data_IF_876224004274
#
_entry.id   IF_876224004274
#
_cell.length_a   1.000
_cell.length_b   1.000
_cell.length_c   1.000
_cell.angle_alpha   90.00
_cell.angle_beta   90.00
_cell.angle_gamma   90.00
#
_symmetry.space_group_name_H-M   'P 1'
#
loop_
_entity.id
_entity.type
_entity.pdbx_description
1 polymer ?
#
# COMPACT_ATOMS: atom_id res chain seq x y z
N UNK A 1 24.28 -28.71 -14.40
CA UNK A 1 23.70 -29.10 -16.00
C UNK A 1 23.85 -30.44 -16.46
N UNK A 2 25.28 -30.43 -16.78
CA UNK A 2 26.12 -31.60 -17.12
C UNK A 2 25.71 -33.32 -16.96
N UNK A 3 24.89 -33.44 -15.54
CA UNK A 3 24.37 -34.43 -14.83
C UNK A 3 22.66 -34.58 -14.93
N UNK A 4 22.17 -33.63 -15.33
CA UNK A 4 20.55 -33.51 -15.08
C UNK A 4 20.18 -34.40 -16.21
N UNK A 5 18.83 -34.97 -15.68
CA UNK A 5 18.24 -36.26 -16.79
C UNK A 5 16.87 -35.07 -17.53
N UNK A 6 16.61 -33.71 -16.30
CA UNK A 6 15.34 -32.81 -16.65
C UNK A 6 15.78 -31.71 -16.43
N UNK A 7 15.87 -30.53 -17.53
CA UNK A 7 16.16 -29.57 -17.02
C UNK A 7 14.84 -28.60 -18.18
N UNK A 8 14.42 -27.27 -16.56
CA UNK A 8 13.35 -26.83 -16.67
C UNK A 8 14.02 -25.16 -17.45
N UNK A 9 13.58 -24.39 -18.07
CA UNK A 9 14.30 -23.03 -17.98
C UNK A 9 12.96 -22.47 -19.28
N UNK A 10 13.18 -21.06 -19.16
CA UNK A 10 12.37 -20.04 -20.12
C UNK A 10 13.14 -20.37 -21.71
N UNK A 11 12.62 -20.47 -22.56
CA UNK A 11 13.08 -20.65 -23.77
C UNK A 11 14.58 -19.50 -24.32
N UNK A 12 14.78 -18.63 -24.27
CA UNK A 12 16.28 -18.27 -24.27
C UNK A 12 17.45 -18.61 -23.25
N UNK A 13 17.21 -19.11 -21.84
CA UNK A 13 18.05 -20.05 -21.06
C UNK A 13 18.21 -21.30 -21.80
N UNK A 14 17.23 -21.95 -21.95
CA UNK A 14 17.25 -23.32 -22.59
C UNK A 14 18.43 -23.18 -23.64
N UNK A 15 17.87 -21.74 -24.80
CA UNK A 15 18.57 -22.15 -25.89
C UNK A 15 20.23 -21.98 -25.76
N UNK A 16 20.68 -20.38 -24.81
CA UNK A 16 21.58 -20.17 -24.26
C UNK A 16 22.97 -21.18 -23.71
N UNK A 17 22.10 -22.44 -22.94
CA UNK A 17 22.81 -23.23 -22.22
C UNK A 17 22.88 -24.44 -22.69
N UNK A 18 22.41 -24.52 -23.65
CA UNK A 18 22.12 -26.10 -24.30
C UNK A 18 22.98 -26.94 -24.30
N UNK A 19 24.30 -25.81 -24.85
CA UNK A 19 25.22 -27.14 -25.04
C UNK A 19 25.71 -27.31 -23.63
N UNK A 20 25.95 -27.34 -22.71
CA UNK A 20 25.78 -27.67 -21.34
C UNK A 20 25.43 -28.95 -20.70
N UNK A 21 24.44 -29.01 -21.55
CA UNK A 21 23.22 -30.15 -20.59
C UNK A 21 23.49 -31.60 -21.19
N UNK A 22 23.34 -32.43 -19.98
CA UNK A 22 23.53 -33.66 -20.64
C UNK A 22 23.16 -34.67 -21.55
N UNK A 23 23.52 -34.93 -22.81
CA UNK A 23 22.88 -35.88 -23.88
C UNK A 23 22.08 -36.74 -23.41
N UNK A 24 20.66 -36.34 -24.22
CA UNK A 24 19.15 -36.85 -23.63
C UNK A 24 18.64 -36.25 -22.90
N UNK A 25 19.34 -35.32 -22.35
CA UNK A 25 18.44 -34.57 -21.34
C UNK A 25 17.35 -34.33 -21.61
N UNK A 26 16.33 -34.19 -20.79
CA UNK A 26 14.70 -33.54 -21.24
C UNK A 26 15.03 -32.65 -20.99
N UNK A 27 13.75 -31.68 -22.00
CA UNK A 27 14.09 -30.22 -21.59
C UNK A 27 12.66 -29.73 -21.65
N UNK A 28 12.65 -28.91 -21.11
CA UNK A 28 10.74 -27.71 -20.55
C UNK A 28 10.87 -26.87 -20.80
N UNK A 29 10.23 -25.66 -21.31
CA UNK A 29 10.30 -24.48 -21.63
C UNK A 29 9.10 -23.66 -20.49
N UNK A 30 9.38 -23.29 -19.16
CA UNK A 30 8.63 -22.84 -18.34
C UNK A 30 7.90 -21.82 -18.67
N UNK A 31 8.13 -21.23 -20.31
CA UNK A 31 7.47 -19.48 -20.50
C UNK A 31 5.92 -19.91 -20.67
N UNK A 32 5.45 -19.01 -19.99
CA UNK A 32 3.93 -18.83 -19.93
C UNK A 32 3.17 -20.50 -19.29
N UNK A 33 3.98 -21.17 -18.45
CA UNK A 33 3.55 -22.61 -18.03
C UNK A 33 4.43 -22.73 -16.69
N UNK A 34 4.79 -21.59 -15.67
CA UNK A 34 5.45 -21.41 -14.73
C UNK A 34 4.45 -22.24 -13.39
N UNK A 35 3.02 -22.27 -13.68
CA UNK A 35 2.22 -23.36 -12.67
C UNK A 35 2.88 -25.00 -12.72
N UNK A 36 2.98 -25.43 -14.20
CA UNK A 36 3.24 -26.51 -14.08
C UNK A 36 4.96 -27.06 -13.67
N UNK A 37 5.86 -26.48 -13.44
CA UNK A 37 6.82 -26.69 -13.07
C UNK A 37 7.20 -27.27 -12.24
N UNK A 38 6.35 -26.94 -10.69
CA UNK A 38 5.96 -28.07 -8.83
C UNK A 38 5.92 -29.59 -9.45
N UNK A 39 5.37 -29.78 -10.84
CA UNK A 39 4.27 -30.90 -11.15
C UNK A 39 5.64 -31.70 -12.20
N UNK A 40 6.30 -30.64 -13.13
CA UNK A 40 7.76 -31.61 -13.34
C UNK A 40 8.70 -31.81 -12.74
N UNK A 41 9.06 -31.20 -11.73
CA UNK A 41 9.97 -31.27 -10.48
C UNK A 41 9.50 -32.83 -9.72
N UNK A 42 8.49 -32.83 -9.77
CA UNK A 42 8.24 -33.85 -8.88
C UNK A 42 8.06 -35.01 -9.50
N UNK A 43 7.08 -35.22 -10.37
CA UNK A 43 7.56 -36.08 -11.36
C UNK A 43 8.82 -36.79 -11.96
N UNK A 44 9.53 -36.12 -12.09
CA UNK A 44 11.15 -36.16 -12.42
C UNK A 44 11.84 -36.83 -11.02
N UNK A 45 11.52 -36.65 -9.91
CA UNK A 45 11.80 -37.03 -8.09
C UNK A 45 11.08 -37.93 -8.06
N UNK A 46 9.78 -38.73 -8.51
CA UNK A 46 9.05 -39.80 -8.55
C UNK A 46 9.63 -40.79 -9.40
N UNK A 47 10.43 -40.73 -10.29
CA UNK A 47 10.92 -41.02 -11.81
C UNK A 47 12.94 -41.23 -11.07
N UNK A 48 13.38 -41.10 -9.74
CA UNK A 48 14.55 -40.89 -9.37
C UNK A 48 15.21 -40.37 -10.71
N UNK A 49 15.08 -39.07 -11.45
CA UNK A 49 15.39 -38.29 -12.18
C UNK A 49 16.30 -37.08 -11.69
N UNK A 50 17.33 -36.56 -11.48
CA UNK A 50 18.01 -35.48 -11.75
C UNK A 50 17.32 -33.81 -12.18
N UNK A 51 16.84 -32.89 -11.62
CA UNK A 51 15.97 -32.10 -12.41
C UNK A 51 17.16 -30.62 -11.91
N UNK A 52 17.22 -29.67 -12.86
CA UNK A 52 17.88 -28.65 -12.72
C UNK A 52 16.68 -27.42 -13.04
N UNK A 53 16.12 -26.51 -12.27
CA UNK A 53 15.36 -25.37 -12.94
C UNK A 53 16.50 -24.08 -13.08
N UNK A 54 16.42 -23.35 -14.47
CA UNK A 54 17.20 -22.43 -14.88
C UNK A 54 16.51 -21.15 -14.39
N UNK A 55 17.54 -20.43 -13.73
CA UNK A 55 16.91 -18.79 -13.55
C UNK A 55 17.47 -17.90 -13.55
N UNK A 56 17.24 -16.90 -14.30
CA UNK A 56 17.93 -16.00 -14.43
C UNK A 56 18.51 -14.98 -13.38
N UNK A 57 19.63 -14.83 -13.38
CA UNK A 57 19.49 -13.79 -11.93
C UNK A 57 20.22 -14.56 -10.77
N UNK A 58 19.82 -14.05 -9.31
CA UNK A 58 19.26 -15.05 -8.67
C UNK A 58 17.98 -15.60 -7.94
N UNK A 59 18.07 -16.96 -8.22
CA UNK A 59 16.87 -17.03 -7.96
C UNK A 59 15.68 -17.40 -6.63
N UNK A 60 16.48 -16.13 -5.33
CA UNK A 60 15.73 -15.89 -4.05
C UNK A 60 15.13 -14.48 -4.48
N UNK A 61 16.24 -13.54 -5.46
CA UNK A 61 15.47 -12.24 -5.50
C UNK A 61 14.55 -12.13 -6.61
N UNK A 62 13.10 -11.92 -6.18
CA UNK A 62 12.59 -12.35 -6.80
C UNK A 62 12.26 -13.13 -7.93
N UNK A 63 13.02 -14.09 -7.57
CA UNK A 63 12.67 -15.32 -8.32
C UNK A 63 11.88 -16.67 -8.33
N UNK A 64 12.28 -17.45 -9.21
CA UNK A 64 11.22 -18.82 -9.01
C UNK A 64 11.63 -19.59 -7.35
N UNK A 65 12.76 -19.38 -7.69
CA UNK A 65 13.16 -20.37 -5.89
C UNK A 65 11.93 -20.31 -4.70
N UNK A 66 11.38 -19.03 -4.55
CA UNK A 66 10.31 -19.19 -3.12
C UNK A 66 9.03 -19.54 -3.82
N UNK A 67 8.64 -19.61 -5.14
CA UNK A 67 7.26 -20.05 -5.94
C UNK A 67 7.54 -21.96 -5.60
N UNK A 68 9.02 -22.13 -5.90
CA UNK A 68 8.65 -23.63 -6.04
C UNK A 68 8.98 -24.38 -4.20
N UNK A 69 9.84 -23.21 -3.63
CA UNK A 69 9.91 -23.66 -2.00
C UNK A 69 8.26 -24.03 -1.81
N UNK A 70 7.00 -23.09 -1.59
CA UNK A 70 5.86 -23.18 -1.30
C UNK A 70 5.42 -24.22 -1.81
N UNK A 71 5.76 -24.95 -3.00
CA UNK A 71 5.20 -26.15 -4.01
C UNK A 71 5.46 -27.48 -3.65
N UNK A 72 6.74 -27.32 -3.18
CA UNK A 72 7.58 -28.54 -3.31
C UNK A 72 8.08 -28.54 -1.52
N UNK A 73 8.48 -29.87 -1.11
CA UNK A 73 8.86 -30.31 -0.01
C UNK A 73 10.35 -29.64 0.58
N UNK A 74 10.38 -29.10 1.49
CA UNK A 74 12.18 -27.78 1.91
C UNK A 74 12.82 -28.74 1.54
N UNK A 75 12.95 -30.16 1.97
CA UNK A 75 14.56 -30.76 1.78
C UNK A 75 13.89 -31.36 -0.01
N UNK A 76 13.17 -30.51 -0.84
CA UNK A 76 13.39 -31.15 -2.32
C UNK A 76 14.67 -30.08 -3.33
N UNK A 77 14.41 -29.08 -2.42
CA UNK A 77 15.07 -27.63 -3.55
C UNK A 77 16.63 -27.34 -2.79
N UNK A 78 17.15 -27.45 -3.81
CA UNK A 78 19.13 -27.22 -3.24
C UNK A 78 19.21 -25.59 -4.41
N UNK A 79 19.00 -24.89 -3.72
CA UNK A 79 19.35 -23.13 -4.61
C UNK A 79 20.65 -22.86 -4.45
N UNK A 80 21.34 -22.39 -6.67
CA UNK A 80 22.42 -22.12 -6.06
C UNK A 80 22.37 -21.00 -6.72
N UNK A 81 23.05 -19.98 -5.58
CA UNK A 81 22.68 -18.37 -6.03
C UNK A 81 23.92 -17.96 -6.83
N UNK A 82 23.26 -16.71 -7.21
CA UNK A 82 24.11 -16.26 -8.52
C UNK A 82 23.87 -14.68 -8.22
N UNK A 83 24.53 -13.95 -8.89
CA UNK A 83 24.32 -12.23 -9.05
C UNK A 83 23.09 -12.02 -9.64
N UNK A 84 22.25 -11.45 -8.94
CA UNK A 84 21.07 -10.50 -9.34
C UNK A 84 21.36 -9.25 -10.39
N UNK A 85 20.12 -9.30 -11.37
CA UNK A 85 20.55 -7.76 -12.21
C UNK A 85 20.85 -6.27 -11.70
N UNK A 86 20.44 -6.55 -10.66
CA UNK A 86 20.25 -5.44 -9.64
C UNK A 86 21.86 -5.06 -8.52
N UNK A 87 22.34 -6.49 -8.76
CA UNK A 87 23.79 -6.22 -8.14
C UNK A 87 24.65 -6.06 -9.20
N UNK A 88 24.19 -6.24 -10.16
CA UNK A 88 24.99 -6.22 -11.79
C UNK A 88 24.75 -4.55 -12.27
N UNK A 89 23.91 -3.81 -12.07
CA UNK A 89 23.22 -2.25 -12.09
C UNK A 89 23.83 -1.37 -11.05
N UNK A 90 24.44 -1.81 -9.78
CA UNK A 90 24.72 -1.50 -8.58
C UNK A 90 26.31 -1.42 -9.07
N UNK A 91 26.80 -2.10 -9.27
CA UNK A 91 28.46 -2.34 -9.91
C UNK A 91 28.78 -1.72 -10.83
N UNK A 92 27.86 -1.62 -12.00
CA UNK A 92 27.94 -0.20 -12.81
C UNK A 92 28.00 0.82 -12.80
N UNK A 93 27.21 1.61 -11.52
CA UNK A 93 27.05 2.73 -11.00
C UNK A 93 28.31 3.11 -9.69
N UNK A 94 28.85 1.97 -9.20
CA UNK A 94 29.61 2.13 -8.40
C UNK A 94 29.09 2.59 -6.74
N UNK A 95 27.35 2.20 -6.99
CA UNK A 95 26.02 2.23 -5.77
C UNK A 95 26.28 1.27 -4.87
N UNK A 96 26.73 1.61 -3.68
CA UNK A 96 26.36 0.78 -2.39
C UNK A 96 25.01 0.43 -2.60
N UNK A 97 24.28 -0.97 -2.03
CA UNK A 97 22.86 -1.34 -2.10
C UNK A 97 22.32 -1.60 -1.01
N UNK A 98 23.51 -1.89 0.24
CA UNK A 98 23.10 -2.80 1.66
C UNK A 98 22.13 -1.63 2.22
N UNK A 99 21.18 -0.49 2.21
CA UNK A 99 20.55 0.34 2.81
C UNK A 99 19.07 0.53 1.47
N UNK A 100 19.58 0.11 0.32
CA UNK A 100 17.78 -0.37 -0.49
C UNK A 100 16.78 -1.00 -0.40
N UNK A 101 15.80 -0.48 -0.52
CA UNK A 101 14.68 -1.45 -0.84
C UNK A 101 14.62 -1.77 -2.14
N UNK A 102 14.29 -3.35 -1.84
CA UNK A 102 13.73 -3.70 -3.20
C UNK A 102 12.10 -3.68 -3.74
N UNK A 103 12.14 -3.05 -4.67
CA UNK A 103 10.50 -3.34 -5.31
C UNK A 103 10.73 -4.23 -6.25
N UNK A 104 9.87 -4.77 -6.95
CA UNK A 104 9.12 -5.59 -7.91
C UNK A 104 8.04 -5.08 -8.70
N UNK A 105 7.75 -4.40 -9.65
CA UNK A 105 6.57 -4.21 -10.07
C UNK A 105 6.09 -4.85 -11.54
N UNK A 106 6.40 -6.36 -11.15
CA UNK A 106 5.87 -7.00 -12.46
C UNK A 106 4.43 -7.43 -12.29
N UNK A 107 3.18 -6.34 -11.64
CA UNK A 107 2.34 -6.65 -11.32
C UNK A 107 1.64 -6.47 -12.54
N UNK A 108 -0.02 -6.92 -12.49
CA UNK A 108 -0.91 -6.31 -13.87
C UNK A 108 -0.51 -5.24 -13.88
N UNK A 109 -0.47 -5.12 -15.53
CA UNK A 109 -0.48 -3.68 -16.20
C UNK A 109 -2.12 -2.89 -15.48
N UNK A 110 -1.80 -2.09 -15.13
CA UNK A 110 -3.39 -1.54 -14.29
C UNK A 110 -3.53 0.38 -15.36
N UNK A 111 -2.89 0.39 -16.20
CA UNK A 111 -2.48 1.68 -16.80
C UNK A 111 -2.02 2.96 -16.19
N UNK A 112 -2.10 4.35 -16.26
CA UNK A 112 -0.92 5.55 -15.85
C UNK A 112 -1.17 5.36 -14.35
N UNK A 113 -0.39 5.76 -13.20
CA UNK A 113 -0.41 5.86 -12.24
C UNK A 113 -1.68 7.00 -11.71
N UNK A 114 -1.92 7.22 -11.19
CA UNK A 114 -2.65 8.34 -10.42
C UNK A 114 -3.10 8.15 -9.21
N UNK A 115 -2.89 9.36 -8.48
CA UNK A 115 -2.54 9.87 -6.47
C UNK A 115 -4.03 8.75 -6.40
N UNK A 116 -3.83 8.29 -4.87
CA UNK A 116 -5.15 7.87 -4.49
C UNK A 116 -5.61 6.30 -5.40
N UNK A 117 -4.40 5.97 -6.22
CA UNK A 117 -4.64 4.12 -7.00
C UNK A 117 -5.00 3.68 -5.71
N UNK A 118 -5.76 2.46 -5.89
CA UNK A 118 -6.07 1.01 -5.13
C UNK A 118 -4.76 -0.20 -4.57
N UNK A 119 -4.47 -0.70 -3.67
CA UNK A 119 -3.27 -1.55 -3.59
C UNK A 119 -3.77 -2.44 -4.83
N UNK A 120 -4.57 -2.52 -6.00
CA UNK A 120 -4.58 -3.49 -6.78
C UNK A 120 -3.44 -3.41 -7.99
N UNK A 121 -3.47 -1.74 -7.75
CA UNK A 121 -2.75 -0.91 -8.73
C UNK A 121 -1.11 -1.60 -8.81
N UNK A 122 -0.44 -2.23 -10.11
CA UNK A 122 0.55 -2.55 -10.18
C UNK A 122 1.98 -1.71 -9.68
N UNK A 123 1.84 -0.52 -9.57
CA UNK A 123 3.28 0.54 -9.06
C UNK A 123 2.49 1.17 -7.76
N UNK A 124 1.34 0.64 -7.03
CA UNK A 124 0.91 0.69 -5.57
C UNK A 124 2.25 0.59 -4.84
N UNK A 125 2.71 -0.81 -4.73
CA UNK A 125 4.23 -0.90 -3.61
C UNK A 125 5.33 -0.16 -3.63
N UNK A 126 5.34 0.08 -5.13
CA UNK A 126 6.52 1.18 -5.25
C UNK A 126 6.29 2.67 -4.64
N UNK A 127 4.69 2.74 -4.74
CA UNK A 127 4.40 4.92 -4.86
C UNK A 127 4.68 4.69 -3.20
N UNK A 128 4.09 3.80 -2.55
CA UNK A 128 4.39 3.73 -1.11
C UNK A 128 6.01 3.38 -0.77
N UNK A 129 6.64 2.44 -1.55
CA UNK A 129 7.86 2.92 -0.79
C UNK A 129 9.33 3.31 -1.39
N UNK A 130 8.58 4.61 -2.11
CA UNK A 130 9.57 5.79 -2.78
C UNK A 130 9.08 7.04 -1.59
N UNK A 131 8.00 6.93 -0.51
CA UNK A 131 7.96 7.85 0.45
C UNK A 131 8.80 7.18 1.93
N UNK A 132 9.26 6.45 2.19
CA UNK A 132 9.45 5.48 3.51
C UNK A 132 11.05 5.02 2.85
N UNK A 133 11.26 5.85 1.65
CA UNK A 133 12.64 4.96 1.69
C UNK A 133 13.87 5.81 0.71
N UNK A 134 15.05 6.66 0.95
CA UNK A 134 16.13 7.30 0.64
C UNK A 134 16.15 6.25 -0.92
N UNK A 135 16.41 5.12 -0.69
CA UNK A 135 17.29 4.42 -2.44
C UNK A 135 16.27 2.93 -2.55
N UNK A 136 15.98 2.73 -3.49
CA UNK A 136 15.31 1.51 -4.14
C UNK A 136 15.58 1.02 -5.41
N UNK A 137 15.84 -0.45 -4.93
CA UNK A 137 15.90 -1.08 -6.65
C UNK A 137 14.98 -1.60 -7.14
N UNK A 138 14.49 -1.60 -8.58
CA UNK A 138 12.95 -1.46 -9.06
C UNK A 138 13.22 -2.47 -10.31
N UNK A 139 12.54 -4.05 -9.48
CA UNK A 139 12.48 -4.89 -10.88
C UNK A 139 11.42 -4.45 -11.71
N UNK A 140 11.65 -4.05 -13.45
CA UNK A 140 10.74 -3.69 -13.83
C UNK A 140 9.84 -4.98 -14.61
N UNK A 141 8.48 -4.31 -15.01
CA UNK A 141 8.06 -5.34 -16.53
C UNK A 141 7.31 -4.50 -17.80
N UNK A 142 7.16 -5.33 -18.95
CA UNK A 142 6.70 -4.69 -20.10
C UNK A 142 5.40 -3.62 -19.77
N UNK A 143 4.82 -3.83 -18.93
CA UNK A 143 3.75 -2.90 -18.44
C UNK A 143 3.98 -1.58 -17.82
N UNK A 144 5.02 -2.30 -16.65
CA UNK A 144 5.38 -1.12 -15.62
C UNK A 144 6.89 -0.81 -15.85
N UNK A 145 7.28 0.48 -17.40
CA UNK A 145 8.20 0.75 -18.06
C UNK A 145 9.16 1.58 -16.41
N UNK A 146 10.48 1.97 -16.95
CA UNK A 146 11.15 2.91 -16.35
C UNK A 146 10.12 4.19 -16.83
N UNK A 147 9.83 4.87 -17.77
CA UNK A 147 8.97 6.09 -18.27
C UNK A 147 7.55 6.05 -17.34
N UNK A 148 6.92 4.90 -16.57
CA UNK A 148 5.47 5.02 -16.47
C UNK A 148 6.06 5.09 -14.95
N UNK A 149 7.34 4.61 -14.28
CA UNK A 149 7.97 4.24 -12.90
C UNK A 149 8.20 6.42 -12.81
N UNK A 150 8.99 7.22 -13.39
CA UNK A 150 8.76 8.39 -13.71
C UNK A 150 7.57 9.38 -13.47
N UNK A 151 6.86 9.29 -14.59
CA UNK A 151 5.16 9.65 -14.54
C UNK A 151 5.00 9.37 -13.40
N UNK A 152 4.93 8.00 -12.57
CA UNK A 152 4.40 8.00 -11.02
C UNK A 152 4.94 9.11 -10.09
N UNK A 153 6.18 8.68 -10.30
CA UNK A 153 6.89 9.55 -9.64
C UNK A 153 6.83 11.59 -9.67
N UNK A 154 6.27 11.70 -10.74
CA UNK A 154 5.29 13.31 -11.44
C UNK A 154 3.91 13.28 -10.53
N UNK A 155 3.21 12.19 -10.70
CA UNK A 155 2.23 12.64 -10.63
C UNK A 155 2.15 12.38 -8.86
N UNK A 156 3.15 11.57 -8.08
CA UNK A 156 3.05 11.50 -7.00
C UNK A 156 4.10 13.13 -6.28
N UNK A 157 4.03 14.06 -7.25
CA UNK A 157 4.79 15.60 -6.74
C UNK A 157 6.29 15.25 -5.60
N UNK A 158 6.77 14.39 -6.82
CA UNK A 158 8.07 13.62 -6.48
C UNK A 158 9.06 13.75 -6.95
N UNK A 159 9.12 14.05 -8.41
CA UNK A 159 9.96 14.51 -9.52
C UNK A 159 11.28 15.38 -9.03
N UNK A 160 11.32 16.15 -8.27
CA UNK A 160 12.66 16.91 -8.30
C UNK A 160 13.32 16.66 -6.85
N UNK A 161 12.49 15.31 -5.86
CA UNK A 161 12.81 14.62 -5.16
C UNK A 161 13.86 13.55 -5.07
N UNK A 162 13.80 12.84 -6.29
CA UNK A 162 14.76 11.96 -6.82
C UNK A 162 15.23 12.05 -8.51
N UNK A 163 16.32 11.17 -8.37
CA UNK A 163 17.17 11.10 -9.34
C UNK A 163 16.85 9.68 -9.84
N UNK A 164 17.06 8.82 -11.16
CA UNK A 164 16.73 7.98 -11.51
C UNK A 164 18.66 7.55 -12.15
N UNK A 165 18.48 5.90 -11.95
CA UNK A 165 19.11 5.42 -13.03
C UNK A 165 18.85 4.00 -14.03
N UNK A 166 18.87 3.88 -14.93
CA UNK A 166 18.13 2.69 -15.80
C UNK A 166 19.07 1.80 -16.25
N UNK A 167 19.41 0.81 -16.23
CA UNK A 167 20.60 -0.43 -16.47
C UNK A 167 19.87 -1.20 -17.70
N UNK A 168 19.91 -1.41 -18.65
CA UNK A 168 19.26 -1.88 -19.64
C UNK A 168 20.30 -2.70 -20.55
N UNK A 169 19.74 -4.20 -20.95
CA UNK A 169 20.24 -5.21 -21.71
C UNK A 169 21.25 -5.68 -20.54
N UNK A 170 21.89 -5.35 -19.49
CA UNK A 170 22.66 -5.91 -18.64
C UNK A 170 23.56 -7.23 -19.16
N UNK A 171 24.84 -7.55 -19.22
CA UNK A 171 25.68 -8.20 -19.51
C UNK A 171 25.15 -8.76 -21.03
N UNK A 172 25.10 -8.30 -21.96
CA UNK A 172 24.36 -8.61 -22.98
C UNK A 172 24.81 -7.51 -23.91
N UNK A 173 24.77 -7.91 -25.48
CA UNK A 173 25.32 -7.30 -26.43
C UNK A 173 23.97 -5.87 -26.34
N UNK A 174 24.13 -4.29 -26.92
CA UNK A 174 23.60 -3.41 -26.51
C UNK A 174 23.45 -2.53 -24.45
N UNK A 175 24.05 -3.40 -24.28
CA UNK A 175 24.20 -3.25 -22.50
C UNK A 175 24.24 -1.61 -22.60
N UNK A 176 23.36 -0.99 -22.10
CA UNK A 176 23.32 0.52 -21.71
C UNK A 176 22.90 1.05 -20.21
N UNK A 177 23.51 2.05 -19.60
CA UNK A 177 23.05 2.75 -18.39
C UNK A 177 23.25 4.02 -18.55
N UNK A 178 22.09 4.62 -18.18
CA UNK A 178 21.98 5.98 -17.80
C UNK A 178 22.01 6.08 -16.32
N UNK A 179 23.28 6.74 -16.10
CA UNK A 179 23.13 7.10 -14.44
C UNK A 179 22.64 7.92 -13.63
N UNK A 180 22.04 9.18 -14.33
CA UNK A 180 21.64 10.27 -13.45
C UNK A 180 20.43 11.14 -14.59
N UNK A 181 19.33 10.37 -14.77
CA UNK A 181 17.88 11.05 -15.37
C UNK A 181 16.88 11.44 -14.40
N UNK A 182 16.94 13.17 -14.64
CA UNK A 182 15.70 13.26 -13.94
C UNK A 182 14.28 12.88 -14.55
N UNK A 183 13.25 12.54 -13.40
CA UNK A 183 11.90 11.92 -13.94
C UNK A 183 11.20 12.72 -14.76
N UNK A 184 11.20 13.90 -14.90
CA UNK A 184 10.87 14.74 -15.66
C UNK A 184 11.60 14.20 -17.15
N UNK A 185 12.74 14.14 -17.46
CA UNK A 185 13.27 13.48 -18.54
C UNK A 185 13.26 12.35 -18.89
N UNK A 186 13.30 11.14 -17.89
CA UNK A 186 12.72 10.05 -18.31
C UNK A 186 11.41 9.04 -18.62
N UNK A 187 10.75 10.62 -18.06
CA UNK A 187 9.00 10.26 -18.31
C UNK A 187 8.94 10.25 -19.98
N UNK A 188 9.95 11.00 -20.79
CA UNK A 188 9.49 10.72 -22.34
C UNK A 188 10.11 10.03 -23.18
N UNK A 189 11.16 9.15 -22.06
CA UNK A 189 12.35 8.25 -23.18
C UNK A 189 11.46 6.88 -23.38
N UNK A 190 12.24 6.42 -24.09
CA UNK A 190 11.74 4.84 -24.39
C UNK A 190 13.18 3.92 -23.68
N UNK A 191 12.80 2.56 -23.25
CA UNK A 191 13.99 1.78 -22.79
C UNK A 191 13.66 0.07 -23.10
N UNK A 192 15.24 -0.42 -23.09
CA UNK A 192 15.09 -1.46 -23.93
C UNK A 192 13.90 -2.12 -22.99
N UNK A 193 13.19 -3.70 -23.12
CA UNK A 193 12.61 -4.28 -22.49
C UNK A 193 13.15 -4.97 -21.33
N UNK A 194 14.30 -5.49 -21.58
CA UNK A 194 15.46 -6.06 -20.15
C UNK A 194 16.12 -4.89 -19.44
N UNK A 195 15.24 -4.14 -18.79
CA UNK A 195 15.74 -3.28 -17.77
C UNK A 195 15.96 -3.29 -15.96
N UNK A 196 15.98 -2.46 -15.21
CA UNK A 196 16.13 -2.08 -14.07
C UNK A 196 15.98 -0.84 -13.49
N UNK A 197 15.44 -0.29 -12.40
CA UNK A 197 15.80 0.93 -12.46
C UNK A 197 16.23 1.12 -10.48
N UNK A 198 17.31 2.24 -10.31
CA UNK A 198 17.64 2.31 -9.60
C UNK A 198 17.20 3.91 -9.31
N UNK A 199 16.19 3.86 -7.94
CA UNK A 199 15.94 5.14 -7.91
C UNK A 199 16.71 5.81 -6.75
N UNK A 200 17.10 7.22 -6.30
CA UNK A 200 18.00 7.39 -5.02
C UNK A 200 17.46 9.55 -4.69
N UNK A 201 16.67 9.62 -3.91
CA UNK A 201 16.57 11.17 -3.22
C UNK A 201 17.50 11.84 -3.59
N UNK A 202 17.75 12.48 -4.05
CA UNK A 202 18.73 14.15 -4.41
C UNK A 202 18.60 14.84 -2.86
N UNK A 203 17.44 15.09 -2.69
CA UNK A 203 16.80 15.78 -0.92
C UNK A 203 16.38 14.86 0.36
N UNK A 204 16.75 15.31 1.45
CA UNK A 204 15.83 14.23 2.50
C UNK A 204 14.55 14.37 2.19
N UNK A 205 14.05 13.11 3.04
CA UNK A 205 12.85 13.08 2.71
C UNK A 205 12.38 14.18 3.96
N UNK A 206 11.00 14.40 3.68
CA UNK A 206 10.56 15.34 5.05
C UNK A 206 10.36 14.54 6.26
N UNK A 207 10.39 14.96 7.70
CA UNK A 207 9.95 13.79 8.52
C UNK A 207 8.25 14.63 8.91
N UNK A 208 7.52 14.18 8.22
CA UNK A 208 6.16 14.69 8.54
C UNK A 208 5.62 14.61 10.16
N UNK A 209 4.73 15.59 10.56
CA UNK A 209 4.27 15.04 12.07
C UNK A 209 3.21 14.02 11.59
N UNK A 210 3.30 12.67 12.09
CA UNK A 210 2.09 11.69 11.84
C UNK A 210 0.39 12.03 12.43
N UNK A 211 0.44 12.62 13.13
CA UNK A 211 -0.57 12.17 14.16
C UNK A 211 -0.66 14.04 14.75
N UNK A 212 -1.89 14.20 15.18
CA UNK A 212 -1.97 15.61 16.01
C UNK A 212 -1.81 16.82 15.25
N UNK A 213 -2.17 16.91 14.00
CA UNK A 213 -2.04 18.62 13.18
C UNK A 213 -3.14 19.25 14.13
N UNK A 214 -2.85 20.56 14.18
CA UNK A 214 -3.66 21.85 13.69
C UNK A 214 -4.57 22.14 13.11
N UNK A 215 -5.85 22.04 13.13
CA UNK A 215 -6.77 22.60 11.97
C UNK A 215 -6.66 23.24 11.22
N UNK A 216 -5.72 24.53 11.15
CA UNK A 216 -5.41 25.52 10.41
C UNK A 216 -4.39 24.71 8.62
N UNK A 217 -3.70 23.19 9.65
CA UNK A 217 -3.33 22.59 8.54
C UNK A 217 -3.72 22.23 7.13
N UNK A 218 -5.36 22.48 7.81
CA UNK A 218 -6.25 21.76 6.61
C UNK A 218 -7.00 22.50 5.73
N UNK A 219 -7.30 22.62 4.69
CA UNK A 219 -7.69 23.64 3.61
C UNK A 219 -9.55 22.72 4.43
N UNK A 220 -10.42 24.47 4.24
CA UNK A 220 -11.38 23.88 5.12
C UNK A 220 -12.49 24.76 4.48
N UNK A 221 -14.18 24.87 4.49
CA UNK A 221 -14.82 25.39 3.65
C UNK A 221 -15.08 26.75 4.75
N UNK A 222 -15.02 27.65 3.50
CA UNK A 222 -14.98 29.44 4.25
C UNK A 222 -16.48 30.05 3.77
N UNK A 223 -17.06 30.97 4.90
CA UNK A 223 -16.72 31.10 6.05
C UNK A 223 -17.14 30.81 7.19
N UNK A 224 -18.08 29.51 7.23
CA UNK A 224 -19.29 29.69 8.14
C UNK A 224 -19.04 28.02 8.90
N UNK A 225 -18.62 26.83 8.47
CA UNK A 225 -19.11 25.55 8.62
C UNK A 225 -17.79 24.67 8.07
N UNK A 226 -16.70 24.90 8.64
CA UNK A 226 -15.76 23.91 8.97
C UNK A 226 -16.36 22.89 9.30
N UNK A 227 -16.43 21.66 7.84
CA UNK A 227 -17.10 21.11 9.10
C UNK A 227 -15.74 19.55 9.08
N UNK A 228 -14.63 20.22 10.37
CA UNK A 228 -13.48 19.24 10.36
C UNK A 228 -13.82 18.65 11.75
N UNK A 229 -13.02 17.47 11.73
CA UNK A 229 -13.30 16.81 12.90
C UNK A 229 -12.30 17.81 13.77
N UNK A 230 -12.45 18.43 15.18
CA UNK A 230 -11.53 18.89 15.55
C UNK A 230 -10.14 18.49 16.19
N UNK A 231 -8.84 18.91 16.56
CA UNK A 231 -7.78 18.56 16.94
C UNK A 231 -8.17 17.50 17.95
N UNK A 232 -8.66 17.61 18.97
CA UNK A 232 -8.48 16.89 20.34
C UNK A 232 -9.61 15.62 20.14
N UNK A 233 -11.24 16.33 19.60
CA UNK A 233 -12.07 15.15 18.97
C UNK A 233 -11.42 13.89 18.21
N UNK A 234 -10.36 14.52 16.98
CA UNK A 234 -9.55 13.84 16.16
C UNK A 234 -8.87 12.83 16.83
N UNK A 235 -7.80 13.68 17.35
CA UNK A 235 -6.92 12.57 18.22
C UNK A 235 -7.80 11.38 19.25
N UNK A 236 -8.25 11.51 19.74
CA UNK A 236 -9.26 10.89 20.89
C UNK A 236 -9.74 9.99 19.52
N UNK A 237 -10.36 9.73 18.49
CA UNK A 237 -11.10 9.25 17.43
C UNK A 237 -9.78 8.17 17.21
N UNK A 238 -8.90 8.61 16.74
CA UNK A 238 -7.53 7.99 16.02
C UNK A 238 -6.91 6.85 16.94
N UNK A 239 -7.07 7.26 18.12
CA UNK A 239 -6.81 6.50 19.39
C UNK A 239 -7.51 5.45 19.72
N UNK A 240 -8.98 5.81 19.35
CA UNK A 240 -9.71 4.57 19.78
C UNK A 240 -9.86 3.82 18.46
N UNK A 241 -9.36 4.26 17.24
CA UNK A 241 -9.40 3.26 16.36
C UNK A 241 -8.42 2.02 16.07
N UNK A 242 -7.30 1.99 17.27
CA UNK A 242 -6.15 1.12 17.43
C UNK A 242 -5.78 0.52 16.09
N UNK A 243 -5.43 1.97 15.24
CA UNK A 243 -4.75 1.46 13.96
C UNK A 243 -2.96 0.94 14.52
N UNK A 244 -2.97 -0.36 13.46
CA UNK A 244 -1.66 -0.76 13.28
C UNK A 244 -1.34 -0.09 11.75
N UNK A 245 -0.02 -0.36 11.53
CA UNK A 245 0.86 0.35 10.41
C UNK A 245 -0.15 -0.60 9.17
N UNK A 246 -0.27 -1.53 9.22
CA UNK A 246 -0.84 -2.38 8.10
C UNK A 246 -2.51 -2.60 8.18
N UNK A 247 -3.11 -1.57 9.02
CA UNK A 247 -4.84 -1.59 8.81
C UNK A 247 -5.20 -0.92 7.72
N UNK A 248 -6.54 -1.75 7.34
CA UNK A 248 -7.65 -1.06 6.50
C UNK A 248 -8.26 -0.26 7.15
N UNK A 249 -8.72 0.83 6.99
CA UNK A 249 -9.56 1.85 6.94
C UNK A 249 -10.78 2.67 6.53
N UNK A 250 -12.03 2.73 6.96
CA UNK A 250 -12.84 3.13 6.18
C UNK A 250 -13.10 4.22 6.80
N UNK A 251 -13.47 5.33 6.21
CA UNK A 251 -13.48 6.95 6.59
C UNK A 251 -14.97 7.18 5.57
N UNK A 252 -15.91 7.10 6.54
CA UNK A 252 -17.24 7.58 6.10
C UNK A 252 -18.00 8.70 6.37
N UNK A 253 -18.38 9.82 5.43
CA UNK A 253 -18.19 11.17 5.88
C UNK A 253 -17.19 11.61 5.92
N UNK A 254 -16.17 11.93 5.13
CA UNK A 254 -14.85 12.46 4.70
C UNK A 254 -14.60 13.86 5.04
N UNK A 255 -15.73 14.70 4.90
CA UNK A 255 -15.67 16.40 5.04
C UNK A 255 -13.98 16.57 4.27
N UNK A 256 -13.19 17.14 5.16
CA UNK A 256 -11.86 17.64 5.00
C UNK A 256 -11.25 16.62 4.53
N UNK A 257 -11.55 15.27 4.78
CA UNK A 257 -10.33 14.03 4.88
C UNK A 257 -9.34 14.58 5.95
N UNK A 258 -9.78 15.15 7.17
CA UNK A 258 -8.95 15.21 8.56
C UNK A 258 -8.64 13.66 9.12
N UNK A 259 -9.67 12.97 9.25
CA UNK A 259 -9.27 11.54 10.39
C UNK A 259 -8.79 10.94 9.36
N UNK A 260 -9.52 10.50 8.15
CA UNK A 260 -8.51 9.23 7.35
C UNK A 260 -7.35 9.44 6.92
N UNK A 261 -6.82 11.08 6.24
CA UNK A 261 -5.50 11.66 6.06
C UNK A 261 -4.16 10.84 7.06
N UNK A 262 -4.71 11.73 8.66
CA UNK A 262 -3.85 10.99 9.49
C UNK A 262 -4.26 9.69 10.15
N UNK A 263 -5.06 9.22 9.70
CA UNK A 263 -5.20 7.65 9.53
C UNK A 263 -4.32 7.16 8.44
N UNK A 264 -4.09 7.53 7.34
CA UNK A 264 -3.46 7.63 6.46
C UNK A 264 -1.74 6.88 6.83
N UNK A 265 -1.12 8.26 7.24
CA UNK A 265 0.01 8.66 8.00
C UNK A 265 0.11 7.41 8.95
N UNK A 266 -0.63 6.98 10.26
CA UNK A 266 -0.53 6.09 11.22
C UNK A 266 -0.44 4.38 10.80
N UNK A 267 -1.11 4.54 9.46
CA UNK A 267 -0.91 3.02 8.73
C UNK A 267 -0.40 3.01 7.18
N UNK A 268 1.15 3.27 7.27
CA UNK A 268 2.25 3.52 6.38
C UNK A 268 1.99 1.95 5.33
N UNK A 269 1.55 1.14 5.83
CA UNK A 269 2.20 -0.22 5.24
C UNK A 269 0.01 -0.41 4.62
N UNK A 270 -0.95 0.02 5.45
CA UNK A 270 -2.32 -0.03 5.50
C UNK A 270 -2.99 1.01 4.31
N UNK A 271 -4.45 0.92 4.36
CA UNK A 271 -4.60 1.99 3.28
C UNK A 271 -5.89 2.28 3.73
N UNK A 272 -6.44 3.88 3.67
CA UNK A 272 -7.52 4.39 3.67
C UNK A 272 -8.93 4.22 2.61
N UNK A 273 -10.13 4.17 2.94
CA UNK A 273 -11.39 4.23 1.74
C UNK A 273 -12.00 5.53 2.16
N UNK A 274 -12.19 6.27 1.41
CA UNK A 274 -12.49 7.38 2.05
C UNK A 274 -13.88 7.77 1.02
N UNK A 275 -15.50 8.30 1.94
CA UNK A 275 -15.97 8.39 0.91
C UNK A 275 -16.85 9.45 1.28
N UNK A 276 -17.09 10.88 0.03
CA UNK A 276 -17.53 11.75 1.15
C UNK A 276 -19.39 12.19 -0.32
N UNK A 277 -20.27 12.58 -0.09
CA UNK A 277 -21.43 12.98 -0.83
C UNK A 277 -21.35 13.95 -1.25
N UNK A 278 -21.04 14.84 -0.40
CA UNK A 278 -21.11 16.45 -0.93
C UNK A 278 -19.70 17.04 -2.17
N UNK A 279 -19.97 17.19 -3.11
CA UNK A 279 -18.94 17.77 -4.35
C UNK A 279 -18.22 18.63 -3.83
N UNK A 280 -18.45 19.68 -2.87
CA UNK A 280 -17.53 21.07 -2.50
C UNK A 280 -17.07 20.41 -1.23
N UNK A 281 -17.24 19.16 -0.17
CA UNK A 281 -16.47 18.76 0.53
C UNK A 281 -15.06 17.64 0.07
N UNK A 282 -15.71 16.79 -0.88
CA UNK A 282 -14.90 16.09 -1.60
C UNK A 282 -13.12 17.05 -2.40
N UNK A 283 -13.66 17.49 -2.88
CA UNK A 283 -13.04 18.85 -3.71
C UNK A 283 -11.55 19.44 -2.35
N UNK A 284 -12.07 19.62 -1.36
CA UNK A 284 -11.59 20.09 -0.37
C UNK A 284 -11.05 19.15 0.13
N UNK A 285 -11.26 18.01 0.70
CA UNK A 285 -11.15 16.67 0.90
C UNK A 285 -9.36 16.41 -0.26
N UNK A 286 -9.66 16.70 -1.29
CA UNK A 286 -8.85 16.30 -2.85
C UNK A 286 -7.61 16.61 -2.84
N UNK A 287 -7.78 18.67 -2.25
CA UNK A 287 -6.70 19.72 -1.91
C UNK A 287 -6.13 18.95 -0.61
N UNK A 288 -6.54 19.14 0.51
CA UNK A 288 -5.91 18.25 1.41
C UNK A 288 -4.85 17.02 1.07
N UNK A 289 -5.66 16.23 0.88
CA UNK A 289 -4.95 14.63 0.49
C UNK A 289 -3.68 14.70 -0.52
N UNK A 290 -4.02 15.94 -1.70
CA UNK A 290 -2.75 16.71 -2.57
C UNK A 290 -1.73 17.28 -1.38
N UNK A 291 -1.83 18.12 -0.73
CA UNK A 291 -0.92 18.75 0.38
C UNK A 291 -0.44 17.90 1.36
N UNK A 292 -0.86 17.01 1.99
CA UNK A 292 -0.45 15.44 2.87
C UNK A 292 0.29 14.87 2.04
N UNK A 293 0.41 14.53 0.64
CA UNK A 293 1.17 13.37 0.09
C UNK A 293 1.02 12.33 1.02
N UNK A 294 0.12 11.79 1.29
CA UNK A 294 0.19 10.44 1.62
C UNK A 294 -0.64 9.64 -0.03
N UNK A 295 0.06 8.42 -0.34
CA UNK A 295 -0.20 7.63 -1.18
C UNK A 295 -1.46 6.40 -1.06
N UNK A 296 -1.58 6.21 0.15
CA UNK A 296 -2.33 4.77 0.83
C UNK A 296 -3.88 5.58 1.48
N UNK A 297 -4.15 6.60 0.38
CA UNK A 297 -5.79 7.07 0.74
C UNK A 297 -5.99 7.19 -0.48
N UNK A 298 -7.95 6.80 -0.29
CA UNK A 298 -8.73 6.93 -1.71
C UNK A 298 -9.79 7.60 -1.60
N UNK A 299 -10.39 8.01 -2.02
CA UNK A 299 -11.00 9.17 -2.02
C UNK A 299 -12.10 9.18 -3.22
N UNK A 300 -13.95 8.83 -2.51
CA UNK A 300 -14.41 8.60 -3.65
C UNK A 300 -15.59 9.46 -3.43
N UNK A 301 -16.22 10.12 -4.46
CA UNK A 301 -17.21 11.06 -4.29
C UNK A 301 -18.58 10.06 -4.39
N UNK A 302 -19.52 10.26 -2.94
CA UNK A 302 -20.61 9.17 -3.09
C UNK A 302 -21.50 9.03 -2.03
N UNK A 303 -22.52 9.23 -1.66
CA UNK A 303 -23.47 8.59 -0.55
C UNK A 303 -23.10 7.25 0.04
N UNK A 304 -22.72 7.10 1.16
CA UNK A 304 -22.64 5.64 1.65
C UNK A 304 -23.94 5.12 2.17
N UNK A 305 -24.44 3.73 1.98
CA UNK A 305 -23.42 2.45 1.80
C UNK A 305 -22.87 2.61 0.41
N UNK A 306 -23.53 3.01 -0.53
CA UNK A 306 -23.55 2.88 -2.31
C UNK A 306 -22.28 3.03 -2.35
N UNK A 307 -21.36 1.85 -2.71
CA UNK A 307 -19.34 1.77 -3.24
C UNK A 307 -19.04 1.17 -2.02
N UNK A 308 -19.33 0.62 -1.54
CA UNK A 308 -18.72 0.42 -0.23
C UNK A 308 -18.71 -1.14 0.00
N UNK A 309 -18.98 -1.74 -1.15
CA UNK A 309 -19.22 -3.54 -1.29
C UNK A 309 -18.11 -4.27 -1.79
N UNK A 310 -16.92 -3.21 -3.09
CA UNK A 310 -16.15 -3.69 -3.18
C UNK A 310 -14.51 -3.39 -2.80
N UNK A 311 -15.36 -2.71 -1.20
CA UNK A 311 -14.01 -2.15 -0.43
C UNK A 311 -13.20 -3.02 0.19
N UNK A 312 -12.33 -3.54 0.79
CA UNK A 312 -12.01 -4.71 1.84
C UNK A 312 -12.23 -4.47 2.76
N UNK A 313 -12.49 -5.40 3.66
CA UNK A 313 -12.81 -6.11 4.87
C UNK A 313 -12.11 -4.51 5.97
N UNK A 314 -12.52 -3.94 6.81
CA UNK A 314 -11.54 -3.13 7.03
C UNK A 314 -11.37 -3.77 8.53
N UNK A 315 -10.17 -3.12 9.13
CA UNK A 315 -9.73 -3.11 10.76
C UNK A 315 -10.11 -2.09 11.55
N UNK A 316 -10.52 -0.71 11.08
CA UNK A 316 -11.14 0.25 11.59
C UNK A 316 -12.14 0.87 10.61
N UNK A 317 -13.21 1.43 11.14
CA UNK A 317 -14.47 2.47 10.76
C UNK A 317 -14.15 3.77 11.17
N UNK A 318 -14.30 4.72 10.57
CA UNK A 318 -14.50 6.19 10.95
C UNK A 318 -16.27 6.77 10.63
N UNK A 319 -17.47 7.20 11.26
CA UNK A 319 -17.95 7.90 10.70
C UNK A 319 -18.19 8.80 11.15
N UNK A 320 -18.15 10.26 10.34
CA UNK A 320 -18.14 11.09 10.68
C UNK A 320 -19.46 12.07 10.23
N UNK A 321 -19.99 11.41 9.41
CA UNK A 321 -20.85 11.83 8.83
C UNK A 321 -21.64 10.80 8.08
N UNK A 322 -23.39 10.43 8.42
CA UNK A 322 -23.84 9.53 8.03
C UNK A 322 -24.86 9.33 6.96
N UNK A 323 -25.11 10.86 6.72
CA UNK A 323 -26.31 11.07 5.85
C UNK A 323 -27.58 10.70 5.80
N UNK A 324 -28.14 10.35 7.06
CA UNK A 324 -29.07 9.90 7.52
C UNK A 324 -29.49 8.54 7.44
N UNK A 325 -28.60 7.63 6.95
CA UNK A 325 -28.28 6.54 7.16
C UNK A 325 -27.70 5.58 8.92
N UNK A 326 -27.47 6.25 9.76
CA UNK A 326 -26.98 6.12 10.34
C UNK A 326 -26.83 4.37 11.26
N UNK A 327 -28.03 4.33 11.47
CA UNK A 327 -28.15 2.72 12.05
C UNK A 327 -27.52 1.03 10.64
N UNK A 328 -27.88 1.65 9.33
CA UNK A 328 -27.91 0.65 8.58
C UNK A 328 -25.93 0.53 7.99
N UNK A 329 -25.32 1.88 8.17
CA UNK A 329 -23.78 2.05 8.15
C UNK A 329 -23.40 1.47 9.50
N UNK A 330 -23.66 1.52 10.53
CA UNK A 330 -23.39 0.52 12.09
C UNK A 330 -23.75 -0.55 11.85
N UNK A 331 -24.65 -1.03 11.26
CA UNK A 331 -24.94 -2.33 10.74
C UNK A 331 -23.64 -2.89 10.18
N UNK A 332 -23.58 -2.30 9.02
CA UNK A 332 -22.88 -3.06 7.76
C UNK A 332 -21.29 -2.42 8.46
N UNK A 333 -21.04 -1.89 8.79
CA UNK A 333 -19.70 -1.50 9.69
C UNK A 333 -19.32 -3.23 10.66
N UNK A 334 -20.23 -3.06 10.96
CA UNK A 334 -19.79 -3.79 12.43
C UNK A 334 -20.00 -5.34 11.57
N UNK A 335 -20.40 -5.49 11.08
CA UNK A 335 -20.24 -6.44 9.80
C UNK A 335 -19.24 -7.21 9.26
N UNK A 336 -19.20 -6.13 8.51
CA UNK A 336 -17.11 -5.90 7.41
C UNK A 336 -16.39 -5.91 8.34
N UNK A 337 -16.80 -5.28 9.73
CA UNK A 337 -15.34 -4.89 10.54
C UNK A 337 -14.69 -6.83 10.50
N UNK A 338 -12.91 -6.23 10.83
CA UNK A 338 -12.42 -7.92 10.88
C UNK A 338 -12.47 -7.68 12.39
N UNK A 339 -12.11 -9.53 12.69
CA UNK A 339 -12.24 -9.34 14.02
C UNK A 339 -11.19 -9.03 15.15
N UNK A 340 -11.50 -8.28 16.14
CA UNK A 340 -10.28 -7.37 16.98
C UNK A 340 -10.49 -5.96 16.12
N UNK A 341 -11.14 -5.36 15.16
CA UNK A 341 -11.67 -4.58 14.90
C UNK A 341 -12.45 -3.67 15.55
N UNK A 342 -12.28 -2.14 15.21
CA UNK A 342 -13.28 -0.76 15.88
C UNK A 342 -13.82 -0.07 15.30
N UNK A 343 -14.94 -0.24 15.43
CA UNK A 343 -15.98 1.21 15.21
C UNK A 343 -16.04 2.81 15.83
N UNK A 344 -15.61 3.94 15.01
CA UNK A 344 -15.53 4.94 16.33
C UNK A 344 -16.56 5.91 15.21
N UNK A 345 -16.89 6.79 15.86
CA UNK A 345 -18.37 7.71 15.37
C UNK A 345 -18.42 8.89 16.21
N UNK A 346 -18.03 10.52 16.12
CA UNK A 346 -18.19 11.26 16.53
C UNK A 346 -19.67 11.98 16.37
N UNK A 347 -20.65 12.23 17.54
CA UNK A 347 -21.69 12.80 17.72
C UNK A 347 -21.70 14.96 18.17
N UNK A 348 -22.59 15.59 17.76
CA UNK A 348 -22.61 16.66 18.23
C UNK A 348 -23.89 17.02 18.66
N UNK A 349 -24.80 16.13 18.22
CA UNK A 349 -26.71 16.02 18.56
C UNK A 349 -26.57 14.87 19.50
N UNK A 350 -28.47 15.30 20.39
CA UNK A 350 -28.57 13.82 21.06
C UNK A 350 -29.41 12.86 20.27
N UNK A 351 -29.72 13.47 18.71
CA UNK A 351 -30.57 12.66 18.36
C UNK A 351 -29.66 11.40 17.62
N UNK A 352 -28.46 11.66 16.84
CA UNK A 352 -27.51 10.72 16.44
C UNK A 352 -26.88 10.01 17.48
N UNK A 353 -26.91 10.68 18.54
CA UNK A 353 -26.14 9.91 19.58
C UNK A 353 -26.66 8.54 20.02
N UNK A 354 -28.59 8.59 20.18
CA UNK A 354 -29.22 8.07 20.37
C UNK A 354 -29.48 7.34 19.32
N UNK A 355 -29.51 7.47 18.55
CA UNK A 355 -29.70 6.32 17.58
C UNK A 355 -28.53 5.45 16.91
N UNK A 356 -27.37 6.20 17.16
CA UNK A 356 -26.47 5.21 17.57
C UNK A 356 -26.19 4.11 18.87
N UNK A 357 -26.35 4.57 19.95
CA UNK A 357 -26.78 3.35 20.95
C UNK A 357 -27.24 2.81 20.75
N UNK A 358 -28.82 2.94 20.29
CA UNK A 358 -30.09 2.08 20.15
C UNK A 358 -29.62 1.13 18.88
N UNK A 359 -29.16 1.40 17.92
CA UNK A 359 -28.25 0.19 16.39
C UNK A 359 -26.93 -0.40 17.37
N UNK A 360 -26.49 -0.41 18.22
CA UNK A 360 -25.43 -0.75 19.02
C UNK A 360 -25.88 -1.98 20.03
N UNK A 361 -26.60 -1.57 21.02
CA UNK A 361 -27.76 -2.37 21.51
C UNK A 361 -28.03 -3.62 20.92
N UNK A 362 -28.70 -3.63 19.75
CA UNK A 362 -28.75 -4.72 18.91
C UNK A 362 -28.28 -5.54 18.49
N UNK A 363 -26.59 -5.04 18.67
CA UNK A 363 -26.09 -5.81 18.32
C UNK A 363 -24.93 -6.63 19.40
N UNK A 364 -25.03 -6.45 20.73
CA UNK A 364 -24.21 -6.77 22.07
C UNK A 364 -24.37 -8.22 22.25
N UNK A 365 -25.57 -8.93 22.01
CA UNK A 365 -25.78 -10.36 21.93
C UNK A 365 -24.70 -10.91 20.74
N UNK A 366 -23.92 -10.06 20.16
CA UNK A 366 -22.95 -10.89 18.90
C UNK A 366 -21.83 -10.20 19.86
N UNK A 367 -21.42 -10.07 20.45
CA UNK A 367 -20.23 -10.25 21.21
C UNK A 367 -19.64 -8.51 21.40
N UNK A 368 -20.33 -7.49 20.96
CA UNK A 368 -19.74 -5.98 20.37
C UNK A 368 -20.28 -5.60 21.39
N UNK A 369 -18.66 -5.00 21.97
CA UNK A 369 -18.65 -3.85 23.01
C UNK A 369 -18.61 -2.95 22.48
N UNK A 370 -19.11 -1.73 23.43
CA UNK A 370 -19.32 -0.18 23.29
C UNK A 370 -19.46 0.54 24.28
N UNK A 371 -18.97 1.68 23.97
CA UNK A 371 -18.57 2.60 25.25
C UNK A 371 -18.98 4.56 24.65
N UNK A 372 -19.05 4.88 25.56
CA UNK A 372 -19.53 6.54 25.03
C UNK A 372 -18.19 7.35 25.60
N UNK A 373 -17.63 8.34 25.13
CA UNK A 373 -16.80 9.43 25.62
C UNK A 373 -17.00 10.64 25.47
N UNK A 374 -17.57 11.82 26.62
CA UNK A 374 -17.48 12.98 25.94
C UNK A 374 -16.33 13.68 26.37
N UNK A 375 -16.77 14.58 25.27
CA UNK A 375 -15.07 15.02 24.90
C UNK A 375 -15.06 16.48 25.22
N UNK A 376 -15.06 17.25 25.82
CA UNK A 376 -14.93 18.84 26.04
C UNK A 376 -13.70 19.68 26.00
N UNK A 377 -13.70 20.63 24.79
CA UNK A 377 -12.32 21.43 25.03
C UNK A 377 -12.34 23.22 25.02
N UNK A 378 -10.98 23.58 25.69
CA UNK A 378 -11.67 24.91 26.17
C UNK A 378 -10.01 25.21 24.87
N UNK A 379 -10.01 26.33 24.16
CA UNK A 379 -9.10 26.86 23.97
C UNK A 379 -8.42 28.12 24.24
N UNK A 380 -7.75 28.23 24.46
CA UNK A 380 -7.06 29.83 24.48
C UNK A 380 -7.02 30.65 23.43
N UNK A 381 -7.71 31.77 23.77
CA UNK A 381 -8.70 32.84 22.56
C UNK A 381 -7.62 34.47 23.52
N UNK A 382 -6.72 35.06 22.55
CA UNK A 382 -6.70 36.26 23.00
C UNK A 382 -7.76 37.06 23.20
N UNK A 383 -7.65 37.87 24.20
CA UNK A 383 -8.13 38.91 24.42
C UNK A 383 -7.73 40.22 25.27
N UNK A 384 -7.64 41.52 24.74
CA UNK A 384 -6.86 42.89 24.45
C UNK A 384 -5.12 42.12 24.80
N UNK A 385 -4.75 42.62 25.58
CA UNK A 385 -3.80 41.96 26.29
C UNK A 385 -3.77 40.63 27.41
N UNK A 386 -4.67 39.86 27.24
CA UNK A 386 -4.84 38.55 28.32
C UNK A 386 -5.06 37.90 27.09
N UNK A 387 -5.29 36.34 27.99
CA UNK A 387 -5.66 35.07 27.22
C UNK A 387 -7.31 34.82 28.25
N UNK A 388 -8.30 34.52 27.34
CA UNK A 388 -8.81 33.29 27.25
C UNK A 388 -9.83 32.20 27.59
N UNK A 389 -10.19 31.39 27.98
CA UNK A 389 -10.56 29.93 27.46
C UNK A 389 -12.03 30.36 26.25
N UNK A 390 -12.12 30.00 25.69
CA UNK A 390 -13.23 29.70 24.16
C UNK A 390 -13.68 28.31 24.70
N UNK A 391 -15.00 27.79 25.13
CA UNK A 391 -15.40 26.79 24.75
C UNK A 391 -15.86 26.04 23.47
N UNK A 392 -15.16 24.91 22.79
CA UNK A 392 -15.73 24.18 21.62
C UNK A 392 -17.15 23.53 22.13
N UNK A 393 -17.68 23.09 21.06
CA UNK A 393 -18.85 22.06 21.85
C UNK A 393 -18.70 21.02 22.12
N UNK A 394 -19.12 20.97 22.79
CA UNK A 394 -18.59 18.85 23.46
C UNK A 394 -18.91 17.78 22.13
N UNK A 395 -18.20 16.78 22.57
CA UNK A 395 -18.68 16.09 21.16
C UNK A 395 -18.70 14.51 21.85
N UNK A 396 -19.53 13.67 21.27
CA UNK A 396 -19.67 12.46 22.37
C UNK A 396 -19.03 11.50 21.06
N UNK A 397 -17.88 10.76 21.67
CA UNK A 397 -16.89 10.07 20.94
C UNK A 397 -17.79 8.54 20.90
N UNK A 398 -18.04 7.71 20.07
CA UNK A 398 -19.03 6.57 20.77
C UNK A 398 -17.53 5.51 19.92
N UNK A 399 -17.46 4.51 20.54
CA UNK A 399 -16.65 3.31 20.16
C UNK A 399 -17.28 1.73 20.33
N UNK A 400 -17.06 1.13 19.23
CA UNK A 400 -17.60 -0.37 19.32
C UNK A 400 -16.10 -1.22 19.13
N UNK A 401 -16.24 -2.07 19.71
CA UNK A 401 -15.47 -3.29 19.26
C UNK A 401 -15.86 -4.75 18.78
N UNK A 402 -15.07 -4.81 17.88
CA UNK A 402 -15.68 -6.45 17.38
C UNK A 402 -14.53 -7.41 18.01
N UNK A 403 -15.04 -8.47 19.00
CA UNK A 403 -14.01 -9.68 19.80
C UNK A 403 -12.92 -9.92 18.66
N UNK A 404 -11.84 -10.27 19.44
CA UNK A 404 -10.68 -10.85 18.61
C UNK A 404 -10.67 -12.39 17.91
N UNK A 405 -10.82 -12.72 17.70
CA UNK A 405 -11.08 -14.26 17.10
C UNK A 405 -9.96 -15.09 18.04
N UNK A 406 -11.22 -16.14 18.74
CA UNK A 406 -10.40 -16.97 19.73
C UNK A 406 -9.37 -17.77 19.47
N UNK A 407 -8.29 -17.34 19.05
CA UNK A 407 -6.75 -18.60 18.31
C UNK A 407 -7.38 -19.49 19.24
N UNK A 408 -7.72 -20.95 18.71
CA UNK A 408 -7.32 -22.03 19.44
C UNK A 408 -6.45 -22.37 19.61
N UNK A 409 -5.92 -21.93 21.05
CA UNK A 409 -4.48 -22.57 21.44
C UNK A 409 -4.85 -23.77 21.31
N UNK A 410 -4.01 -24.93 20.28
CA UNK A 410 -3.70 -26.12 20.17
C UNK A 410 -2.70 -26.67 20.74
N UNK A 411 -3.04 -26.75 22.08
CA UNK A 411 -2.00 -27.86 22.46
C UNK A 411 -0.89 -28.64 21.79
#
# INVERSE_FOLDING_TARGET
>A
MRTADLVIGGTRALALLSHEFKAGAAQRDLTGQLAQVPQWAQAARQASQSCVVLATGDPLCHGIAPYLARHLCVNALRVLPNLSTLQVACARLGLAWQDARIVSVHGKDAGEWQRGSAPGHGLYALAQAVRAHERLLVLTSPGNTPARIARMLLAEGLGDDFLMAVAENLLQPGERVHAELAPQEAAGMDFAPLNVVILWRSRPAPQPVRFGLPDAAYAQRQPEKGLITKLEARALSLARMQLRANSVVWDIGAATGSVGLEAARLCPQGHVWAIEKNGADHAIAAQNHAAFGVSNYSLHLGKAPQGLESWPDPDAVFIGGSGGELPGLIALALRRLRAGGHLVMNFVTFENLNAACDALKAHEAQGIEWDVTQLQAARSRPILDMHRLAAENPVWVVCAGKPASQERSGV
#
